data_IF_300196581381
#
_entry.id   IF_300196581381
#
_cell.length_a   1.000
_cell.length_b   1.000
_cell.length_c   1.000
_cell.angle_alpha   90.00
_cell.angle_beta   90.00
_cell.angle_gamma   90.00
#
_symmetry.space_group_name_H-M   'P 1'
#
loop_
_entity.id
_entity.type
_entity.pdbx_description
1 polymer ?
#
# COMPACT_ATOMS: atom_id res chain seq x y z
N UNK A 1 9.06 12.63 -41.51
CA UNK A 1 10.16 13.07 -39.92
C UNK A 1 9.55 13.25 -38.65
N UNK A 2 8.87 14.57 -39.05
CA UNK A 2 7.55 15.28 -38.13
C UNK A 2 6.88 14.45 -37.54
N UNK A 3 5.80 13.24 -38.25
CA UNK A 3 4.91 12.85 -37.35
C UNK A 3 5.82 11.38 -36.79
N UNK A 4 6.63 10.84 -37.37
CA UNK A 4 7.36 9.98 -36.97
C UNK A 4 8.01 10.15 -35.56
N UNK A 5 8.55 11.44 -35.12
CA UNK A 5 8.93 11.83 -34.04
C UNK A 5 7.59 11.89 -33.21
N UNK A 6 6.55 12.01 -33.59
CA UNK A 6 5.35 12.44 -32.84
C UNK A 6 4.47 11.18 -32.72
N UNK A 7 4.56 10.55 -33.22
CA UNK A 7 3.92 9.29 -33.24
C UNK A 7 4.82 8.14 -31.74
N UNK A 8 6.12 8.49 -31.92
CA UNK A 8 7.16 7.78 -31.34
C UNK A 8 6.95 8.84 -29.85
N UNK A 9 6.85 10.39 -29.32
CA UNK A 9 6.70 10.64 -28.55
C UNK A 9 5.28 10.07 -27.65
N UNK A 10 4.27 10.38 -28.58
CA UNK A 10 3.02 9.84 -27.97
C UNK A 10 2.97 8.42 -27.42
N UNK A 11 3.63 7.07 -27.95
CA UNK A 11 3.96 6.10 -27.46
C UNK A 11 4.58 5.80 -26.18
N UNK A 12 5.80 6.97 -26.13
CA UNK A 12 6.21 6.80 -24.82
C UNK A 12 5.37 7.31 -23.53
N UNK A 13 5.02 8.49 -23.51
CA UNK A 13 4.39 8.94 -23.15
C UNK A 13 2.91 8.06 -22.32
N UNK A 14 2.00 7.23 -23.05
CA UNK A 14 1.11 6.25 -23.09
C UNK A 14 1.80 5.40 -22.17
N UNK A 15 3.17 4.68 -22.23
CA UNK A 15 3.88 3.55 -21.48
C UNK A 15 4.04 4.13 -19.79
N UNK A 16 4.33 5.50 -19.72
CA UNK A 16 5.06 6.50 -18.64
C UNK A 16 3.58 6.59 -17.85
N UNK A 17 2.76 6.42 -18.77
CA UNK A 17 1.30 7.36 -17.60
C UNK A 17 0.95 5.38 -16.89
N UNK A 18 0.61 4.36 -18.38
CA UNK A 18 0.34 3.02 -17.86
C UNK A 18 1.41 2.97 -16.88
N UNK A 19 2.11 2.69 -17.02
CA UNK A 19 3.63 2.00 -16.03
C UNK A 19 3.14 2.97 -14.39
N UNK A 20 2.93 4.39 -14.55
CA UNK A 20 3.22 5.58 -13.15
C UNK A 20 1.22 5.08 -12.57
N UNK A 21 0.30 4.75 -13.41
CA UNK A 21 -1.25 4.49 -12.90
C UNK A 21 -0.88 3.14 -12.23
N UNK A 22 -0.88 2.11 -13.35
CA UNK A 22 -0.34 1.02 -13.12
C UNK A 22 0.15 0.66 -11.61
N UNK A 23 1.12 1.31 -11.58
CA UNK A 23 2.41 0.70 -10.47
C UNK A 23 1.83 1.45 -9.42
N UNK A 24 1.25 2.44 -9.51
CA UNK A 24 0.42 3.19 -8.25
C UNK A 24 -0.65 2.28 -8.09
N UNK A 25 -1.29 1.03 -8.38
CA UNK A 25 -2.56 0.47 -8.56
C UNK A 25 -2.02 -0.91 -7.68
N UNK A 26 -0.51 -1.34 -8.25
CA UNK A 26 -0.37 -2.29 -7.11
C UNK A 26 0.48 -2.36 -5.84
N UNK A 27 0.21 -0.94 -5.89
CA UNK A 27 1.00 -0.67 -4.15
C UNK A 27 -0.66 -0.30 -3.42
N UNK A 28 -1.56 -0.33 -4.01
CA UNK A 28 -2.89 -0.68 -3.48
C UNK A 28 -3.00 -2.13 -2.59
N UNK A 29 -2.13 -3.07 -3.17
CA UNK A 29 -2.93 -4.56 -3.09
C UNK A 29 -1.72 -4.82 -1.88
N UNK A 30 -1.04 -4.49 -1.27
CA UNK A 30 -0.61 -4.73 0.20
C UNK A 30 -1.65 -3.91 0.81
N UNK A 31 -3.33 -4.71 0.89
CA UNK A 31 -3.69 -4.38 2.36
C UNK A 31 -3.22 -5.32 3.13
N UNK A 32 -2.45 -4.51 3.80
CA UNK A 32 -1.89 -4.63 5.17
C UNK A 32 -3.36 -4.96 5.66
N UNK A 33 -3.75 -6.28 6.28
CA UNK A 33 -4.92 -5.98 7.24
C UNK A 33 -4.66 -4.83 7.79
N UNK A 34 -4.84 -4.16 8.17
CA UNK A 34 -4.82 -3.08 9.16
C UNK A 34 -5.54 -3.91 10.46
N UNK A 35 -5.14 -4.13 11.49
CA UNK A 35 -5.79 -4.95 12.36
C UNK A 35 -6.88 -3.65 12.97
N UNK A 36 -8.20 -4.27 12.98
CA UNK A 36 -9.50 -3.13 13.41
C UNK A 36 -9.14 -2.74 15.13
N UNK A 37 -7.65 -3.24 15.54
CA UNK A 37 -7.69 -2.56 16.96
C UNK A 37 -6.38 -1.33 16.64
N UNK A 38 -7.18 -0.45 17.33
CA UNK A 38 -6.52 1.08 18.00
C UNK A 38 -4.98 0.89 18.11
N UNK A 39 -4.11 1.68 17.87
CA UNK A 39 -2.50 0.57 17.85
C UNK A 39 -2.40 0.93 19.68
N UNK A 40 -3.55 1.45 20.56
CA UNK A 40 -2.99 1.19 21.99
C UNK A 40 -3.73 -0.37 22.19
N UNK A 41 -4.97 -0.70 22.00
CA UNK A 41 -5.45 -2.06 21.92
C UNK A 41 -4.12 -2.83 22.03
N UNK A 42 -3.35 -2.61 20.45
CA UNK A 42 -2.61 -4.07 19.96
C UNK A 42 -1.31 -3.73 21.09
N UNK A 43 -0.86 -2.98 22.12
CA UNK A 43 -0.11 -2.56 22.69
C UNK A 43 -0.30 -2.83 24.19
N UNK A 44 -1.46 -2.82 24.41
CA UNK A 44 -2.39 -3.50 25.72
C UNK A 44 -2.09 -4.54 26.08
N UNK A 45 -2.74 -5.45 24.57
CA UNK A 45 -2.55 -6.68 24.46
C UNK A 45 -1.20 -7.37 24.92
N UNK A 46 -0.06 -6.99 23.77
CA UNK A 46 0.73 -7.47 23.85
C UNK A 46 1.76 -7.07 25.32
N UNK A 47 1.13 -6.32 26.38
CA UNK A 47 2.28 -5.69 27.25
C UNK A 47 1.25 -7.25 28.36
N UNK A 48 -0.17 -7.83 27.93
CA UNK A 48 -0.92 -8.45 28.92
C UNK A 48 -0.26 -9.98 28.84
N UNK A 49 -0.28 -10.06 27.33
CA UNK A 49 0.65 -11.57 26.86
C UNK A 49 2.36 -11.97 27.81
N UNK A 50 2.76 -10.58 27.82
CA UNK A 50 4.04 -10.44 28.78
C UNK A 50 4.27 -10.43 29.74
N UNK A 51 3.37 -10.09 30.08
CA UNK A 51 2.86 -10.29 32.00
C UNK A 51 1.73 -11.25 32.12
N UNK A 52 1.65 -12.65 31.66
CA UNK A 52 0.53 -13.39 31.38
C UNK A 52 -0.63 -13.16 32.24
N UNK A 53 -1.16 -11.84 31.48
CA UNK A 53 -2.89 -11.31 31.77
C UNK A 53 -3.40 -11.67 30.42
N UNK A 54 -4.75 -11.91 30.82
CA UNK A 54 -5.84 -12.18 29.30
C UNK A 54 -6.01 -11.11 28.42
N UNK A 55 -5.97 -11.33 27.48
CA UNK A 55 -5.86 -10.28 26.56
C UNK A 55 -6.39 -9.05 26.23
N UNK A 56 -8.12 -9.51 27.18
CA UNK A 56 -9.42 -8.52 27.54
C UNK A 56 -8.76 -7.97 28.86
N UNK A 57 -7.09 -7.93 29.61
CA UNK A 57 -7.29 -7.44 30.68
C UNK A 57 -7.15 -5.75 30.46
N UNK A 58 -8.02 -4.86 29.94
CA UNK A 58 -7.51 -3.51 29.75
C UNK A 58 -7.84 -2.62 31.03
#
# INVERSE_FOLDING_TARGET
>A
MTYLIIAVAVLAFAEILTLTLFGKRTRKKKETVKPNYSGWEASAVAYNRAHGLPDDAI
#
